data_IF_293056654868
#
_entry.id   IF_293056654868
#
_cell.length_a   1.000
_cell.length_b   1.000
_cell.length_c   1.000
_cell.angle_alpha   90.00
_cell.angle_beta   90.00
_cell.angle_gamma   90.00
#
_symmetry.space_group_name_H-M   'P 1'
#
loop_
_entity.id
_entity.type
_entity.pdbx_description
1 polymer ?
#
# COMPACT_ATOMS: atom_id res chain seq x y z
N UNK A 1 -1.90 -7.43 1.99
CA UNK A 1 -2.90 -7.10 3.22
C UNK A 1 -3.18 -5.19 3.01
N UNK A 2 -4.41 -5.05 2.79
CA UNK A 2 -4.66 -3.52 2.74
C UNK A 2 -5.44 -3.01 3.85
N UNK A 3 -4.94 -2.31 4.79
CA UNK A 3 -6.03 -2.16 5.89
C UNK A 3 -5.87 -0.14 6.45
N UNK A 4 -7.29 0.05 6.57
CA UNK A 4 -7.24 1.64 6.99
C UNK A 4 -7.59 2.09 7.96
N UNK A 5 -7.42 2.34 8.84
CA UNK A 5 -7.75 2.86 10.58
C UNK A 5 -8.32 4.35 10.43
N UNK A 6 -9.46 4.48 11.53
CA UNK A 6 -9.56 5.98 11.20
C UNK A 6 -8.64 6.51 12.71
N UNK A 7 -8.05 7.67 12.94
CA UNK A 7 -7.24 8.10 14.14
C UNK A 7 -8.07 9.13 14.68
N UNK A 8 -9.48 8.91 15.79
CA UNK A 8 -9.80 9.46 15.92
C UNK A 8 -9.40 10.65 16.65
N UNK A 9 -7.90 10.32 17.40
CA UNK A 9 -7.21 11.41 18.46
C UNK A 9 -6.02 12.05 17.76
N UNK A 10 -5.77 11.83 17.07
CA UNK A 10 -4.61 12.77 15.68
C UNK A 10 -5.42 13.59 14.62
N UNK A 11 -5.48 14.58 14.75
CA UNK A 11 -5.89 15.95 14.02
C UNK A 11 -4.92 15.46 12.74
N UNK A 12 -4.00 15.21 12.63
CA UNK A 12 -2.77 15.65 11.50
C UNK A 12 -2.56 14.36 10.38
N UNK A 13 -3.58 13.15 11.33
CA UNK A 13 -3.48 12.07 10.25
C UNK A 13 -5.05 11.28 10.73
N UNK A 14 -5.87 12.00 10.19
CA UNK A 14 -7.26 11.29 10.00
C UNK A 14 -7.67 9.92 10.07
N UNK A 15 -6.82 9.63 8.93
CA UNK A 15 -6.92 8.12 8.28
C UNK A 15 -5.65 7.53 7.88
N UNK A 16 -4.92 6.30 8.74
CA UNK A 16 -4.05 5.52 8.42
C UNK A 16 -4.16 4.82 7.94
N UNK A 17 -3.56 5.07 6.82
CA UNK A 17 -3.83 3.44 5.81
C UNK A 17 -1.99 2.60 5.72
N UNK A 18 -2.48 1.46 5.94
CA UNK A 18 -1.19 0.36 5.95
C UNK A 18 -1.53 -0.56 4.72
N UNK A 19 -0.15 -0.78 3.91
CA UNK A 19 -0.14 -1.77 3.07
C UNK A 19 0.98 -2.86 3.45
N UNK A 20 0.32 -3.77 3.49
CA UNK A 20 1.44 -5.45 3.59
C UNK A 20 1.70 -6.22 2.29
N UNK A 21 2.94 -5.73 1.63
CA UNK A 21 2.84 -6.44 0.51
C UNK A 21 4.20 -8.03 0.65
N UNK A 22 4.71 -8.34 2.03
CA UNK A 22 4.67 -9.22 2.51
C UNK A 22 5.05 -9.31 3.99
N UNK A 23 5.02 -10.68 4.88
CA UNK A 23 4.93 -10.63 5.95
C UNK A 23 5.66 -10.14 7.14
N UNK A 24 6.87 -9.61 6.45
CA UNK A 24 7.80 -8.24 6.84
C UNK A 24 7.87 -7.29 6.12
N UNK A 25 7.09 -6.62 5.45
CA UNK A 25 7.34 -5.51 4.60
C UNK A 25 6.23 -4.59 4.82
N UNK A 26 5.75 -3.78 5.18
CA UNK A 26 4.86 -2.99 5.56
C UNK A 26 5.18 -1.09 5.42
N UNK A 27 4.10 -0.71 4.53
CA UNK A 27 3.89 0.80 4.38
C UNK A 27 2.86 1.18 4.94
N UNK A 28 3.02 2.49 5.46
CA UNK A 28 2.18 3.17 6.37
C UNK A 28 2.15 4.55 5.88
N UNK A 29 0.50 5.51 5.54
CA UNK A 29 0.38 6.69 4.85
C UNK A 29 -0.59 7.77 5.82
N UNK A 30 -0.26 8.51 6.08
CA UNK A 30 -1.53 9.20 6.78
C UNK A 30 -2.12 10.08 5.78
N UNK A 31 -3.38 10.43 5.98
CA UNK A 31 -4.42 10.89 5.30
C UNK A 31 -5.67 12.20 6.12
N UNK A 32 -6.47 12.93 5.39
CA UNK A 32 -7.16 13.72 5.97
C UNK A 32 -8.69 13.19 5.54
N UNK A 33 -8.89 12.22 4.62
CA UNK A 33 -10.02 11.38 4.48
C UNK A 33 -9.98 10.15 4.04
N UNK A 34 -10.90 9.40 3.92
CA UNK A 34 -10.97 8.17 4.24
C UNK A 34 -10.45 7.73 2.68
N UNK A 35 -11.45 8.27 1.49
CA UNK A 35 -11.19 7.90 0.52
C UNK A 35 -9.85 8.06 -0.02
N UNK A 36 -9.00 9.46 0.01
CA UNK A 36 -7.58 9.32 -0.45
C UNK A 36 -7.02 8.11 0.12
N UNK A 37 -6.46 7.82 1.82
CA UNK A 37 -6.28 6.72 2.29
C UNK A 37 -6.51 5.37 1.53
N UNK A 38 -7.99 4.88 1.38
CA UNK A 38 -8.20 4.08 0.39
C UNK A 38 -7.47 4.09 -0.90
N UNK A 39 -7.72 5.32 -1.84
CA UNK A 39 -6.90 5.06 -3.21
C UNK A 39 -5.51 4.84 -3.34
N UNK A 40 -5.11 5.64 -2.25
CA UNK A 40 -2.98 5.41 -2.05
C UNK A 40 -3.00 4.04 -1.98
N UNK A 41 -3.67 3.61 -1.20
CA UNK A 41 -3.38 2.37 -0.92
C UNK A 41 -3.58 1.26 -1.73
N UNK A 42 -4.87 1.30 -2.70
CA UNK A 42 -4.75 0.77 -3.70
C UNK A 42 -3.89 0.85 -4.75
N UNK A 43 -3.61 1.98 -4.83
CA UNK A 43 -2.34 2.79 -6.20
C UNK A 43 -1.39 1.38 -5.82
N UNK A 44 -0.67 1.80 -4.18
CA UNK A 44 0.39 1.17 -3.62
C UNK A 44 0.65 -0.67 -3.81
N UNK A 45 -0.42 -0.95 -3.69
CA UNK A 45 -0.62 -1.93 -4.41
C UNK A 45 -0.35 -2.70 -5.44
N UNK A 46 -1.56 -1.98 -5.97
CA UNK A 46 -1.66 -2.08 -7.57
C UNK A 46 0.26 -2.06 -8.37
N UNK A 47 0.84 -1.02 -8.01
CA UNK A 47 2.66 -0.36 -8.17
C UNK A 47 3.21 -1.91 -7.93
N UNK A 48 2.91 -2.35 -6.80
CA UNK A 48 3.92 -3.61 -6.43
C UNK A 48 3.80 -4.97 -7.48
N UNK A 49 2.32 -4.86 -6.86
CA UNK A 49 1.63 -6.38 -8.04
C UNK A 49 2.56 -6.17 -9.36
N UNK A 50 2.65 -5.23 -10.22
CA UNK A 50 2.86 -5.13 -11.21
C UNK A 50 4.48 -4.68 -11.28
N UNK A 51 4.75 -4.35 -10.32
CA UNK A 51 6.49 -4.59 -10.42
C UNK A 51 6.91 -5.91 -10.02
N UNK A 52 6.56 -6.75 -9.42
CA UNK A 52 6.71 -7.98 -9.03
C UNK A 52 6.38 -8.70 -10.15
N UNK A 53 5.30 -9.07 -10.89
CA UNK A 53 5.13 -9.21 -11.95
C UNK A 53 6.24 -9.08 -12.91
N UNK A 54 6.25 -8.44 -13.22
CA UNK A 54 7.27 -7.64 -14.33
C UNK A 54 8.76 -7.95 -14.11
N UNK A 55 9.66 -8.17 -12.52
CA UNK A 55 10.48 -8.68 -12.42
C UNK A 55 10.10 -10.31 -12.32
N UNK A 56 9.48 -10.93 -12.31
CA UNK A 56 8.94 -12.52 -12.52
C UNK A 56 9.40 -12.46 -14.23
N UNK A 57 8.47 -11.76 -15.08
CA UNK A 57 8.72 -12.04 -16.30
C UNK A 57 10.01 -11.93 -16.83
N UNK A 58 10.81 -10.73 -16.18
CA UNK A 58 11.88 -10.76 -16.57
C UNK A 58 13.40 -11.69 -16.35
N UNK A 59 12.87 -11.88 -15.20
CA UNK A 59 13.48 -13.00 -14.56
C UNK A 59 13.46 -14.63 -15.31
N UNK A 60 12.73 -15.00 -16.32
CA UNK A 60 12.19 -15.97 -16.65
C UNK A 60 12.81 -16.34 -17.84
N UNK A 61 13.39 -14.93 -18.64
CA UNK A 61 13.62 -14.70 -20.08
C UNK A 61 15.25 -14.32 -19.58
N UNK A 62 15.79 -15.12 -18.73
CA UNK A 62 17.11 -15.13 -18.40
C UNK A 62 17.97 -16.66 -18.79
N UNK A 63 17.10 -17.51 -18.87
CA UNK A 63 17.14 -19.38 -18.47
C UNK A 63 17.39 -19.61 -20.16
#
# INVERSE_FOLDING_TARGET
MLFVREQKENRSCLYQAHVWFTEHSHQCGCFTTLKAAEHWANWLQKEIVTRDLFKAIHNRSGQ
#
